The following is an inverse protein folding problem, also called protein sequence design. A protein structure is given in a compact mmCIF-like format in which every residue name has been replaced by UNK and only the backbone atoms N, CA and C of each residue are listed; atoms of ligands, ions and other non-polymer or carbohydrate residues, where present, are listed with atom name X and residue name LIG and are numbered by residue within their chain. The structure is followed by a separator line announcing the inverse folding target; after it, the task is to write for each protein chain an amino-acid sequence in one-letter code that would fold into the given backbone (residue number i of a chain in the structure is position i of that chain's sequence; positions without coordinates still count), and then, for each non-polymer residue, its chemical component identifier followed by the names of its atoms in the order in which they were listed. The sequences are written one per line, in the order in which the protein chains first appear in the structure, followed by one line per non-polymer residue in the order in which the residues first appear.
data_IF_432759184911
#
_entry.id   IF_432759184911
#
_cell.length_a   1.000
_cell.length_b   1.000
_cell.length_c   1.000
_cell.angle_alpha   90.00
_cell.angle_beta   90.00
_cell.angle_gamma   90.00
#
_symmetry.space_group_name_H-M   'P 1'
#
loop_
_entity.id
_entity.type
_entity.pdbx_description
1 polymer ?
#
# COMPACT_ATOMS: atom_id res chain seq x y z
N UNK A 1 -5.40 -3.84 -21.08
CA UNK A 1 -6.27 -3.13 -19.44
C UNK A 1 -5.05 -2.19 -19.12
N UNK A 2 -5.51 -0.98 -18.44
CA UNK A 2 -4.71 0.42 -18.18
C UNK A 2 -3.82 0.06 -16.94
N UNK A 3 -2.92 -0.02 -16.42
CA UNK A 3 -2.15 0.36 -15.45
C UNK A 3 -1.34 1.05 -14.90
N UNK A 4 -1.97 2.17 -14.50
CA UNK A 4 -1.42 3.66 -13.68
C UNK A 4 -0.92 4.24 -12.85
N UNK A 5 -0.44 2.47 -12.24
CA UNK A 5 0.77 2.72 -11.23
C UNK A 5 1.34 1.35 -10.73
N UNK A 6 1.81 0.79 -9.87
CA UNK A 6 2.49 -0.40 -9.36
C UNK A 6 1.78 -0.87 -7.88
N UNK A 7 1.12 0.16 -7.58
CA UNK A 7 0.58 -0.15 -5.85
C UNK A 7 -1.12 -0.58 -6.00
N UNK A 8 -1.57 -1.11 -4.84
CA UNK A 8 -2.45 -1.92 -4.83
C UNK A 8 -3.78 -0.14 -5.07
N UNK A 9 -5.31 -0.75 -5.43
CA UNK A 9 -6.16 0.01 -6.53
C UNK A 9 -5.30 0.97 -7.46
N UNK A 10 -4.53 0.97 -8.07
CA UNK A 10 -3.93 1.44 -8.77
C UNK A 10 -3.66 0.42 -10.41
N UNK A 11 -4.62 -0.23 -10.47
CA UNK A 11 -5.40 -0.82 -11.77
C UNK A 11 -6.80 -1.09 -12.13
N UNK A 12 -6.91 -1.29 -13.62
CA UNK A 12 -8.40 -1.43 -14.01
C UNK A 12 -9.12 -2.59 -13.08
N UNK A 13 -8.66 -3.15 -13.08
CA UNK A 13 -8.91 -5.10 -12.41
C UNK A 13 -9.35 -4.43 -10.45
N UNK A 14 -7.91 -3.85 -9.93
CA UNK A 14 -8.74 -3.63 -8.45
C UNK A 14 -9.62 -2.69 -8.23
N UNK A 15 -9.99 -1.76 -9.60
CA UNK A 15 -11.20 -0.94 -9.65
C UNK A 15 -12.41 -1.55 -9.32
N UNK A 16 -12.61 -2.61 -10.72
CA UNK A 16 -13.70 -3.50 -10.97
C UNK A 16 -13.92 -4.25 -9.83
N UNK A 17 -12.62 -4.99 -9.37
CA UNK A 17 -12.93 -5.79 -7.93
C UNK A 17 -13.52 -4.90 -7.18
N UNK A 18 -13.55 -3.89 -7.20
CA UNK A 18 -13.36 -2.77 -5.43
C UNK A 18 -15.58 -2.35 -5.72
N UNK A 19 -15.65 -2.11 -7.21
CA UNK A 19 -17.29 -2.34 -7.37
C UNK A 19 -17.67 -3.15 -7.41
N UNK A 20 -17.12 -4.34 -7.91
CA UNK A 20 -17.89 -5.84 -7.23
C UNK A 20 -18.36 -6.02 -6.02
N UNK A 21 -17.58 -5.57 -5.38
CA UNK A 21 -17.71 -6.03 -3.87
C UNK A 21 -18.65 -4.66 -3.33
N UNK A 22 -19.06 -3.42 -3.63
CA UNK A 22 -20.05 -2.84 -3.45
C UNK A 22 -21.06 -4.04 -3.31
N UNK A 23 -21.59 -4.66 -4.47
CA UNK A 23 -22.49 -4.86 -4.69
C UNK A 23 -22.31 -6.20 -3.57
N UNK A 24 -21.59 -7.14 -3.78
CA UNK A 24 -21.43 -8.33 -2.20
C UNK A 24 -21.78 -7.73 -1.39
N UNK A 25 -21.46 -6.70 -0.90
CA UNK A 25 -21.58 -5.91 0.59
C UNK A 25 -22.77 -5.95 0.98
N UNK A 26 -23.58 -5.00 -0.11
CA UNK A 26 -25.23 -4.14 -0.12
C UNK A 26 -24.69 -2.78 0.58
N UNK A 27 -23.31 -2.40 0.59
CA UNK A 27 -22.95 -0.86 1.10
C UNK A 27 -21.47 -0.33 0.07
N UNK A 28 -21.64 0.54 -0.13
CA UNK A 28 -20.40 1.49 -0.80
C UNK A 28 -19.08 1.25 -0.17
N UNK A 29 -18.49 0.35 0.14
CA UNK A 29 -17.44 0.48 0.40
C UNK A 29 -15.93 0.96 -0.28
N UNK A 30 -16.38 0.69 -1.69
CA UNK A 30 -14.98 1.65 -2.37
C UNK A 30 -15.89 3.14 -2.93
N UNK A 31 -15.22 4.29 -2.66
CA UNK A 31 -16.20 5.34 -2.84
C UNK A 31 -17.12 5.45 -1.76
N UNK A 32 -17.22 5.49 -0.56
CA UNK A 32 -18.81 5.36 0.13
C UNK A 32 -18.81 7.22 -0.01
N UNK A 33 -19.73 7.82 -0.12
CA UNK A 33 -20.01 9.46 0.41
C UNK A 33 -19.59 9.31 1.23
N UNK A 34 -19.43 11.10 1.72
CA UNK A 34 -18.58 11.40 2.93
C UNK A 34 -19.49 10.97 4.32
N UNK A 35 -21.14 11.27 3.98
CA UNK A 35 -22.44 11.69 4.66
C UNK A 35 -22.45 9.69 4.72
N UNK A 36 -22.09 8.56 4.37
CA UNK A 36 -22.24 7.04 4.31
C UNK A 36 -20.87 6.68 4.98
N UNK A 37 -20.09 7.34 5.28
CA UNK A 37 -19.14 6.74 5.33
C UNK A 37 -18.99 6.02 7.28
N UNK A 38 -19.60 6.42 7.74
CA UNK A 38 -19.95 6.12 8.96
C UNK A 38 -20.72 4.74 9.57
N UNK A 39 -21.25 5.24 8.57
CA UNK A 39 -22.54 3.84 8.69
C UNK A 39 -22.03 2.47 7.73
N UNK A 40 -21.51 2.53 6.53
CA UNK A 40 -20.55 1.44 6.35
C UNK A 40 -19.37 1.31 7.43
N UNK A 41 -18.72 2.11 7.99
CA UNK A 41 -17.66 1.40 8.94
C UNK A 41 -18.81 0.62 10.16
N UNK A 42 -19.98 1.18 10.54
CA UNK A 42 -20.94 0.24 11.66
C UNK A 42 -20.93 -1.38 10.76
N UNK A 43 -21.43 -0.98 10.16
CA UNK A 43 -21.44 -2.17 8.99
C UNK A 43 -20.52 -3.15 8.86
N UNK A 44 -19.38 -2.60 8.12
CA UNK A 44 -18.44 -3.30 8.63
C UNK A 44 -17.80 -4.16 10.03
N UNK A 45 -17.96 -3.40 11.08
CA UNK A 45 -17.24 -3.65 12.43
C UNK A 45 -18.70 -4.46 13.21
N UNK A 46 -19.76 -4.01 12.66
CA UNK A 46 -21.24 -4.97 13.16
C UNK A 46 -20.88 -6.92 12.70
N UNK A 47 -19.98 -7.26 12.29
CA UNK A 47 -19.62 -8.37 12.02
C UNK A 47 -19.83 -8.48 10.17
N UNK A 48 -20.51 -7.90 9.35
CA UNK A 48 -20.45 -8.17 7.99
C UNK A 48 -19.08 -8.44 7.40
N UNK A 49 -17.90 -7.17 7.59
CA UNK A 49 -16.84 -7.88 7.41
C UNK A 49 -15.79 -9.07 7.35
N UNK A 50 -16.19 -9.38 8.44
CA UNK A 50 -15.58 -11.03 9.29
C UNK A 50 -16.12 -11.86 8.31
N UNK A 51 -17.49 -12.39 7.98
CA UNK A 51 -18.35 -12.66 7.21
C UNK A 51 -17.83 -12.83 5.61
N UNK A 52 -17.77 -11.78 5.39
CA UNK A 52 -17.48 -11.72 4.05
C UNK A 52 -16.08 -12.12 3.95
N UNK A 53 -15.07 -12.39 4.32
CA UNK A 53 -13.93 -12.31 4.78
C UNK A 53 -13.71 -13.93 4.24
N UNK A 54 -14.48 -14.32 5.79
CA UNK A 54 -14.46 -16.06 5.64
C UNK A 54 -15.11 -16.27 4.83
N UNK A 55 -16.11 -16.15 3.84
CA UNK A 55 -16.98 -16.28 2.83
C UNK A 55 -16.11 -16.60 1.62
N UNK A 56 -15.31 -15.40 1.18
CA UNK A 56 -13.86 -15.40 0.36
C UNK A 56 -12.87 -16.27 0.52
N UNK A 57 -12.64 -16.88 1.68
CA UNK A 57 -11.53 -17.99 2.11
C UNK A 57 -12.04 -19.38 1.86
N UNK A 58 -13.47 -19.78 1.54
CA UNK A 58 -13.91 -20.81 1.17
C UNK A 58 -13.45 -21.46 -0.64
N UNK A 59 -13.17 -22.85 -0.10
CA UNK A 59 -12.87 -22.89 -1.64
C UNK A 59 -13.75 -23.37 -2.63
N UNK A 60 -15.02 -22.95 -2.63
CA UNK A 60 -16.37 -22.85 -3.32
C UNK A 60 -16.38 -21.79 -3.93
N UNK A 61 -15.91 -20.74 -3.19
CA UNK A 61 -16.02 -19.11 -3.60
C UNK A 61 -15.83 -18.79 -4.67
N UNK A 62 -16.33 -17.92 -5.56
CA UNK A 62 -16.43 -17.72 -6.79
C UNK A 62 -16.53 -16.31 -7.14
N UNK A 63 -15.41 -15.33 -7.63
CA UNK A 63 -15.79 -14.31 -7.87
C UNK A 63 -16.82 -13.80 -8.94
N UNK A 64 -17.69 -12.43 -8.81
CA UNK A 64 -18.38 -12.14 -9.63
C UNK A 64 -17.95 -12.22 -11.21
N UNK A 65 -16.30 -11.91 -11.51
CA UNK A 65 -16.03 -12.59 -12.77
C UNK A 65 -14.88 -13.39 -12.10
N UNK A 66 -15.18 -14.48 -13.10
CA UNK A 66 -14.37 -15.79 -13.07
C UNK A 66 -12.74 -15.72 -13.08
N UNK A 67 -12.13 -14.59 -13.48
CA UNK A 67 -10.97 -14.59 -14.10
C UNK A 67 -10.02 -13.93 -12.67
N UNK A 68 -11.04 -12.92 -11.76
CA UNK A 68 -10.23 -12.70 -11.10
C UNK A 68 -9.60 -13.82 -9.67
N UNK A 69 -8.15 -13.89 -9.21
CA UNK A 69 -8.12 -14.98 -7.92
C UNK A 69 -9.21 -14.47 -6.90
N UNK A 70 -9.21 -15.12 -5.89
CA UNK A 70 -10.02 -14.95 -4.51
C UNK A 70 -9.56 -14.34 -3.90
N UNK A 71 -7.72 -14.53 -3.98
CA UNK A 71 -6.60 -14.06 -3.33
C UNK A 71 -6.76 -12.50 -3.33
N UNK A 72 -7.25 -12.31 -4.49
CA UNK A 72 -7.22 -10.77 -5.07
C UNK A 72 -7.97 -10.14 -4.04
N UNK A 73 -9.36 -10.67 -4.42
CA UNK A 73 -10.70 -10.38 -3.86
C UNK A 73 -10.33 -10.19 -2.61
N UNK A 74 -9.95 -10.74 -1.96
CA UNK A 74 -9.74 -10.89 -0.10
C UNK A 74 -8.71 -9.55 0.16
N UNK A 75 -7.62 -9.71 -0.58
CA UNK A 75 -6.70 -8.45 -0.54
C UNK A 75 -7.66 -7.12 -0.69
N UNK A 76 -7.69 -6.91 -1.37
CA UNK A 76 -8.48 -5.24 -2.19
C UNK A 76 -10.09 -5.21 -0.78
N UNK A 77 -10.35 -6.01 -0.41
CA UNK A 77 -11.49 -6.14 0.48
C UNK A 77 -10.88 -5.57 1.45
N UNK A 78 -9.76 -6.36 2.35
CA UNK A 78 -9.53 -5.77 3.42
C UNK A 78 -8.21 -4.86 3.35
N UNK A 79 -7.74 -4.48 2.34
CA UNK A 79 -7.23 -2.56 2.23
C UNK A 79 -8.41 -1.86 2.11
N UNK A 80 -9.87 -1.90 1.41
CA UNK A 80 -10.76 -0.84 1.43
C UNK A 80 -11.11 -0.44 2.77
N UNK A 81 -11.24 -1.97 3.63
CA UNK A 81 -11.44 -1.54 5.28
C UNK A 81 -11.09 -1.04 6.13
N UNK A 82 -9.72 -1.52 5.70
CA UNK A 82 -8.34 -0.60 6.58
C UNK A 82 -8.38 1.02 5.94
N UNK A 83 -9.08 1.60 4.82
CA UNK A 83 -9.01 2.43 4.54
C UNK A 83 -10.66 3.47 5.09
N UNK A 84 -11.20 2.68 5.43
CA UNK A 84 -12.33 3.06 6.21
C UNK A 84 -12.00 3.58 7.84
N UNK A 85 -11.14 2.24 8.29
CA UNK A 85 -11.31 2.34 9.50
C UNK A 85 -11.35 1.26 10.14
N UNK A 86 -11.91 0.35 9.66
CA UNK A 86 -12.61 -0.89 9.59
C UNK A 86 -11.73 -2.09 11.19
N UNK A 87 -12.27 -2.37 11.27
CA UNK A 87 -11.71 -3.60 11.96
C UNK A 87 -11.42 -4.89 11.96
N UNK A 88 -10.46 -5.54 11.60
CA UNK A 88 -10.05 -6.41 10.83
C UNK A 88 -9.50 -7.29 11.83
N UNK A 89 -9.62 -8.76 11.95
CA UNK A 89 -9.62 -9.92 12.91
C UNK A 89 -8.28 -10.54 12.43
N UNK A 90 -7.49 -10.94 13.98
CA UNK A 90 -6.08 -11.35 13.81
C UNK A 90 -6.06 -12.82 12.82
N UNK A 91 -7.59 -13.42 12.83
CA UNK A 91 -7.22 -14.65 11.78
C UNK A 91 -7.05 -13.95 10.07
N UNK A 92 -7.91 -13.18 9.53
CA UNK A 92 -7.68 -12.50 8.50
C UNK A 92 -6.65 -11.76 8.33
N UNK A 93 -5.66 -11.04 9.16
CA UNK A 93 -4.87 -10.34 9.59
C UNK A 93 -3.37 -11.44 9.15
N UNK A 94 -3.80 -12.69 9.50
CA UNK A 94 -2.76 -13.25 9.33
C UNK A 94 -3.13 -14.19 7.63
N UNK A 95 -4.01 -14.54 7.65
CA UNK A 95 -4.37 -14.79 6.03
C UNK A 95 -3.97 -13.56 5.26
N UNK A 96 -3.75 -12.66 5.10
CA UNK A 96 -3.59 -11.09 4.32
C UNK A 96 -1.60 -11.51 4.59
N UNK A 97 -1.06 -11.78 5.29
CA UNK A 97 0.34 -12.52 5.54
C UNK A 97 0.69 -13.43 4.65
N UNK A 98 -0.15 -14.34 4.47
CA UNK A 98 0.10 -15.29 3.94
C UNK A 98 -0.16 -14.93 2.04
N UNK A 99 -1.01 -14.49 2.09
CA UNK A 99 -1.62 -13.93 0.78
C UNK A 99 -0.71 -13.07 0.14
N UNK A 100 0.30 -12.15 1.13
CA UNK A 100 1.43 -11.46 0.26
C UNK A 100 2.00 -12.03 -1.03
N UNK A 101 2.19 -13.14 -0.89
CA UNK A 101 2.73 -14.19 -1.66
C UNK A 101 2.46 -13.73 -3.06
N UNK A 102 1.17 -13.76 -3.36
CA UNK A 102 -0.02 -14.27 -4.56
C UNK A 102 0.08 -12.89 -5.22
N UNK A 103 0.60 -11.34 -4.93
CA UNK A 103 0.90 -10.34 -5.51
C UNK A 103 1.90 -10.18 -6.43
N UNK A 104 1.30 -9.50 -7.45
CA UNK A 104 1.85 -9.39 -8.27
C UNK A 104 3.19 -8.69 -9.00
N UNK A 105 3.59 -7.60 -8.15
CA UNK A 105 4.99 -7.12 -7.37
C UNK A 105 5.45 -6.40 -6.54
N UNK A 106 6.56 -6.45 -6.41
CA UNK A 106 7.40 -6.04 -4.98
C UNK A 106 6.52 -4.51 -4.04
N UNK A 107 5.91 -3.99 -5.19
CA UNK A 107 5.14 -3.02 -4.56
C UNK A 107 3.81 -3.23 -3.91
N UNK A 108 3.05 -3.76 -3.99
CA UNK A 108 1.78 -4.32 -3.91
C UNK A 108 2.16 -5.13 -2.33
N UNK A 109 3.04 -5.90 -2.85
CA UNK A 109 3.82 -6.54 -1.24
C UNK A 109 4.23 -5.88 -0.51
N UNK A 110 5.16 -4.96 -0.44
CA UNK A 110 5.31 -3.91 0.69
C UNK A 110 4.20 -2.61 0.83
N UNK A 111 3.36 -2.78 0.02
CA UNK A 111 2.42 -1.65 0.85
C UNK A 111 0.97 -2.60 1.72
N UNK A 112 1.09 -4.18 1.56
CA UNK A 112 0.15 -4.82 1.66
C UNK A 112 0.93 -5.24 3.40
N UNK A 113 2.35 -5.25 3.36
CA UNK A 113 3.10 -6.10 4.67
C UNK A 113 2.99 -4.63 5.52
N UNK A 114 3.40 -3.46 5.04
CA UNK A 114 3.24 -2.07 5.77
C UNK A 114 2.14 -2.06 6.45
N UNK A 115 0.70 -1.83 5.45
CA UNK A 115 -0.19 -2.01 6.11
C UNK A 115 -0.48 -2.78 6.98
N UNK A 116 -0.30 -4.07 7.13
CA UNK A 116 -0.62 -5.25 8.44
C UNK A 116 0.09 -4.96 9.20
N UNK A 117 0.96 -4.66 9.51
CA UNK A 117 2.36 -4.00 10.69
C UNK A 117 2.05 -2.48 11.20
N UNK A 118 1.40 -1.63 10.41
CA UNK A 118 1.34 -0.18 11.10
C UNK A 118 -0.27 -0.15 10.78
N UNK A 119 -1.02 -0.82 10.58
CA UNK A 119 -2.47 -0.58 10.19
C UNK A 119 -2.93 -0.79 12.39
N UNK A 120 -3.02 0.49 13.04
CA UNK A 120 -3.35 0.42 13.96
C UNK A 120 -4.88 -0.43 14.55
N UNK A 121 -5.51 -1.08 13.78
CA UNK A 121 -6.88 -1.47 13.94
C UNK A 121 -7.74 -1.25 15.20
N UNK A 122 -7.68 0.18 15.10
CA UNK A 122 -8.54 0.62 16.52
C UNK A 122 -9.54 1.74 15.89
N UNK A 123 -9.52 1.95 14.90
CA UNK A 123 -10.61 2.82 13.80
C UNK A 123 -9.59 4.15 13.13
N UNK A 124 -8.52 3.95 13.52
CA UNK A 124 -7.65 5.39 12.42
C UNK A 124 -8.16 4.52 11.18
N UNK A 125 -8.12 5.40 10.38
CA UNK A 125 -7.85 5.12 8.41
C UNK A 125 -6.39 4.78 7.79
N UNK A 126 -6.09 4.20 7.34
CA UNK A 126 -4.87 3.59 6.03
C UNK A 126 -4.73 4.52 5.23
N UNK A 127 -3.97 5.11 5.18
CA UNK A 127 -4.01 5.76 3.75
C UNK A 127 -2.98 4.66 2.21
N UNK A 128 -2.92 4.26 1.48
CA UNK A 128 -2.18 3.60 0.48
C UNK A 128 -0.68 4.52 0.14
N UNK A 129 -0.79 5.62 0.36
CA UNK A 129 0.45 6.09 0.04
C UNK A 129 0.65 5.92 -1.42
N UNK A 130 -0.27 5.92 -2.19
CA UNK A 130 -0.34 6.09 -3.69
C UNK A 130 -1.49 6.67 -4.19
N UNK A 131 -1.38 7.57 -4.83
CA UNK A 131 -2.49 8.55 -5.63
C UNK A 131 -3.65 7.37 -6.42
N UNK A 132 -4.67 6.94 -5.78
CA UNK A 132 -5.82 6.27 -6.65
C UNK A 132 -6.44 6.91 -7.84
N UNK A 133 -7.19 6.72 -8.43
CA UNK A 133 -7.88 7.30 -9.25
C UNK A 133 -9.12 8.96 -9.42
N UNK A 134 -8.85 8.79 -7.89
CA UNK A 134 -10.18 9.41 -6.98
C UNK A 134 -8.64 10.98 -7.35
N UNK A 135 -7.75 10.41 -6.14
CA UNK A 135 -6.64 11.29 -6.01
C UNK A 135 -5.82 12.31 -7.66
N UNK A 136 -6.20 11.66 -8.47
CA UNK A 136 -5.78 11.99 -9.95
C UNK A 136 -6.78 12.94 -9.76
N UNK A 137 -8.47 12.34 -10.19
CA UNK A 137 -9.34 13.01 -10.48
C UNK A 137 -9.65 14.66 -9.54
N UNK A 138 -9.38 14.77 -8.83
CA UNK A 138 -9.32 15.30 -7.59
C UNK A 138 -7.98 17.02 -7.35
N UNK A 139 -7.28 15.95 -7.72
CA UNK A 139 -6.04 17.21 -7.92
C UNK A 139 -6.27 18.00 -8.60
N UNK A 140 -7.25 18.28 -9.55
CA UNK A 140 -7.47 19.43 -10.57
C UNK A 140 -8.33 20.01 -10.45
N UNK A 141 -9.65 20.02 -9.23
CA UNK A 141 -10.62 20.47 -8.91
C UNK A 141 -10.87 21.62 -7.26
N UNK A 142 -9.79 20.52 -6.27
CA UNK A 142 -10.16 21.92 -4.89
C UNK A 142 -8.47 22.15 -4.45
N UNK A 143 -7.72 23.12 -3.51
CA UNK A 143 -6.83 23.11 -2.81
C UNK A 143 -6.25 21.55 -2.06
N UNK A 144 -5.01 21.63 -1.39
CA UNK A 144 -4.59 20.63 -0.82
C UNK A 144 -5.85 20.25 0.13
N UNK A 145 -6.46 18.78 -0.01
CA UNK A 145 -7.31 18.14 0.64
C UNK A 145 -6.54 17.96 1.98
N UNK A 146 -7.68 17.15 2.46
CA UNK A 146 -6.93 16.73 4.11
C UNK A 146 -6.51 15.48 4.16
N UNK A 147 -6.12 14.69 2.45
CA UNK A 147 -5.86 13.26 2.62
C UNK A 147 -4.87 13.39 1.36
N UNK A 148 -4.49 14.71 0.77
CA UNK A 148 -3.68 14.96 -0.60
C UNK A 148 -2.28 14.54 -0.09
N UNK A 149 -1.93 14.07 -0.87
CA UNK A 149 -0.12 12.97 -1.02
C UNK A 149 0.99 13.11 -1.39
N UNK A 150 0.47 15.29 -1.79
CA UNK A 150 1.80 16.15 -2.31
C UNK A 150 1.65 16.18 -3.71
N UNK A 151 2.73 16.85 -4.13
CA UNK A 151 3.06 16.80 -5.80
C UNK A 151 3.53 15.78 -6.61
N UNK A 152 3.73 14.92 -5.95
CA UNK A 152 5.00 13.84 -6.70
C UNK A 152 3.73 12.89 -7.30
N UNK A 153 3.54 13.22 -8.50
CA UNK A 153 2.61 13.15 -9.81
C UNK A 153 2.81 11.15 -9.79
N UNK A 154 3.51 10.68 -8.91
CA UNK A 154 3.34 9.08 -9.10
C UNK A 154 3.49 8.16 -7.88
N UNK A 155 4.19 8.87 -6.43
CA UNK A 155 4.35 7.88 -6.03
C UNK A 155 4.19 8.68 -4.13
N UNK A 156 3.61 8.51 -3.18
CA UNK A 156 3.92 8.77 -1.31
C UNK A 156 4.46 7.98 -0.47
N UNK A 157 4.37 6.18 -0.90
CA UNK A 157 5.34 5.92 -0.37
C UNK A 157 4.93 4.32 -0.04
N UNK A 158 4.74 3.88 0.98
CA UNK A 158 4.56 2.36 0.77
C UNK A 158 2.44 2.33 2.07
N UNK A 159 2.54 3.85 2.35
CA UNK A 159 1.01 3.83 2.96
C UNK A 159 1.74 4.24 4.36
N UNK A 160 0.65 4.98 5.23
CA UNK A 160 0.32 5.77 6.74
C UNK A 160 -0.97 5.39 7.25
N UNK A 161 -0.62 5.95 8.68
CA UNK A 161 -2.09 6.06 9.28
C UNK A 161 -2.63 7.59 9.03
N UNK A 162 -3.59 7.67 9.05
CA UNK A 162 -4.22 9.55 8.74
C UNK A 162 -3.72 10.31 9.87
N UNK A 163 -2.82 9.98 10.80
CA UNK A 163 -2.71 10.30 12.15
C UNK A 163 -1.42 11.00 12.08
N UNK A 164 -0.46 10.04 11.33
CA UNK A 164 1.65 9.78 10.72
C UNK A 164 1.73 10.35 9.93
N UNK A 165 2.68 11.04 9.55
CA UNK A 165 3.48 11.44 8.47
C UNK A 165 4.47 10.35 7.18
N UNK A 166 3.67 10.75 6.19
CA UNK A 166 3.79 9.52 4.78
C UNK A 166 5.39 9.04 5.16
N UNK A 167 5.63 7.94 4.94
CA UNK A 167 6.72 6.78 5.22
C UNK A 167 7.95 7.34 4.06
N UNK A 168 8.85 8.07 3.76
CA UNK A 168 9.12 8.49 1.95
C UNK A 168 9.93 7.56 1.57
N UNK A 169 9.97 6.35 2.18
CA UNK A 169 10.98 5.17 1.26
C UNK A 169 10.09 4.24 1.11
N UNK A 170 10.57 3.01 0.22
CA UNK A 170 9.91 2.10 -0.89
C UNK A 170 10.79 0.62 -0.43
N UNK A 171 11.23 0.89 0.83
CA UNK A 171 11.81 -0.31 1.47
C UNK A 171 10.72 -1.27 2.43
N UNK A 172 10.88 -2.32 3.17
CA UNK A 172 10.14 -2.91 4.18
C UNK A 172 10.94 -2.29 5.34
N UNK A 173 10.01 -1.60 6.34
CA UNK A 173 10.59 -1.91 7.89
C UNK A 173 11.04 -2.79 8.53
N UNK A 174 10.44 -3.96 8.39
CA UNK A 174 10.50 -5.04 8.60
C UNK A 174 10.82 -6.65 7.68
N UNK A 175 11.32 -7.50 8.50
CA UNK A 175 11.72 -8.72 7.77
C UNK A 175 10.47 -9.00 6.73
N UNK A 176 10.78 -8.91 5.43
CA UNK A 176 9.46 -9.75 4.34
C UNK A 176 9.41 -10.99 4.78
N UNK A 177 10.58 -11.72 5.31
CA UNK A 177 10.19 -13.36 5.76
C UNK A 177 9.65 -13.60 7.10
N UNK A 178 9.61 -13.00 7.94
CA UNK A 178 8.89 -13.04 9.26
C UNK A 178 8.56 -11.76 9.73
N UNK A 179 8.35 -10.74 9.16
CA UNK A 179 7.90 -9.68 10.16
C UNK A 179 8.61 -8.96 11.70
N UNK A 180 9.66 -9.85 11.84
CA UNK A 180 10.53 -8.82 12.56
C UNK A 180 11.50 -7.97 12.25
N UNK A 181 11.74 -7.01 13.24
CA UNK A 181 12.20 -5.62 13.10
C UNK A 181 13.36 -5.48 13.80
N UNK A 182 14.56 -5.44 13.27
CA UNK A 182 15.74 -5.02 13.27
C UNK A 182 16.21 -3.89 12.92
N UNK A 183 17.53 -3.06 13.43
CA UNK A 183 18.08 -1.95 13.41
C UNK A 183 19.07 -2.37 12.00
N UNK A 184 19.32 -3.39 11.78
CA UNK A 184 20.31 -3.75 10.71
C UNK A 184 19.35 -4.97 10.04
N UNK A 185 18.59 -4.89 9.27
CA UNK A 185 17.89 -5.62 8.32
C UNK A 185 18.87 -5.64 6.84
N UNK A 186 19.44 -6.74 6.67
CA UNK A 186 20.09 -7.29 5.26
C UNK A 186 18.54 -7.04 3.94
N UNK A 187 19.50 -6.13 3.08
CA UNK A 187 18.62 -6.10 1.61
C UNK A 187 19.01 -6.63 0.72
N UNK A 188 17.90 -7.02 0.12
CA UNK A 188 17.81 -8.13 -1.00
C UNK A 188 19.17 -7.08 -2.21
N UNK A 189 20.15 -7.75 -2.69
CA UNK A 189 21.17 -7.01 -3.77
C UNK A 189 20.49 -6.46 -4.83
N UNK A 190 19.57 -7.12 -5.14
CA UNK A 190 18.86 -7.17 -6.36
C UNK A 190 17.61 -5.34 -6.76
N UNK A 191 17.08 -5.94 -6.11
CA UNK A 191 15.97 -5.32 -6.37
C UNK A 191 16.02 -4.09 -4.57
N UNK A 192 17.02 -4.03 -3.88
CA UNK A 192 17.19 -2.80 -2.84
C UNK A 192 15.59 -2.73 -1.70
N UNK A 193 14.51 -3.32 -2.42
CA UNK A 193 13.18 -2.71 -1.56
C UNK A 193 13.28 -4.18 -0.25
N UNK A 194 12.98 -5.18 -0.61
CA UNK A 194 13.31 -6.58 0.75
C UNK A 194 14.24 -6.37 1.34
N UNK A 195 13.51 -6.41 2.40
CA UNK A 195 14.52 -6.63 3.60
C UNK A 195 14.29 -7.64 4.43
N UNK A 196 15.47 -8.28 5.27
CA UNK A 196 15.42 -9.89 5.54
C UNK A 196 16.34 -9.15 6.90
N UNK A 197 16.00 -10.46 7.89
CA UNK A 197 16.74 -10.51 9.38
C UNK A 197 17.63 -10.57 9.05
N UNK A 198 18.25 -12.08 8.29
CA UNK A 198 19.49 -13.04 8.06
C UNK A 198 19.66 -13.34 6.94
N UNK A 199 20.22 -13.93 6.21
CA UNK A 199 20.60 -14.76 4.92
C UNK A 199 18.91 -16.22 5.05
N UNK A 200 19.02 -16.46 6.45
CA UNK A 200 18.15 -17.62 6.38
C UNK A 200 16.45 -17.20 5.69
N UNK A 201 16.74 -16.05 6.35
CA UNK A 201 15.21 -15.41 6.20
C UNK A 201 14.90 -15.05 4.53
N UNK A 202 15.96 -14.72 4.21
CA UNK A 202 15.82 -14.38 2.66
C UNK A 202 15.55 -15.66 1.79
N UNK A 203 16.49 -17.30 2.00
CA UNK A 203 16.26 -18.38 1.09
C UNK A 203 14.76 -18.74 1.54
N UNK A 204 14.41 -18.34 2.32
CA UNK A 204 13.13 -18.86 3.06
C UNK A 204 12.23 -18.18 2.02
N UNK A 205 12.39 -17.03 1.45
CA UNK A 205 11.64 -16.23 1.17
C UNK A 205 11.97 -16.16 -0.52
N UNK A 206 12.65 -16.45 -0.55
CA UNK A 206 13.56 -16.52 -2.37
C UNK A 206 12.38 -17.33 -3.02
N UNK A 207 12.03 -18.16 -3.02
CA UNK A 207 11.03 -19.19 -3.81
C UNK A 207 9.73 -18.18 -4.04
N UNK A 208 9.30 -17.60 -3.69
CA UNK A 208 8.10 -16.67 -3.63
C UNK A 208 8.77 -14.81 -4.32
N UNK A 209 10.11 -14.62 -3.34
CA UNK A 209 10.57 -13.22 -3.78
C UNK A 209 10.82 -13.43 -5.36
N UNK A 210 11.88 -14.07 -5.36
CA UNK A 210 12.66 -14.33 -7.07
C UNK A 210 11.15 -14.10 -8.48
N UNK A 211 9.59 -14.31 -7.82
CA UNK A 211 9.07 -14.03 -8.89
C UNK A 211 8.46 -12.36 -9.21
N UNK A 212 9.04 -11.58 -8.05
CA UNK A 212 8.73 -10.52 -8.35
C UNK A 212 9.78 -9.45 -7.71
N UNK A 213 10.93 -10.23 -7.93
CA UNK A 213 12.39 -9.58 -7.50
C UNK A 213 12.78 -8.81 -8.81
N UNK A 214 12.56 -7.20 -9.43
CA UNK A 214 13.03 -6.69 -10.19
C UNK A 214 14.06 -5.50 -9.76
N UNK A 215 14.93 -5.46 -10.77
CA UNK A 215 15.95 -4.28 -10.15
C UNK A 215 15.14 -3.12 -10.34
N UNK A 216 15.45 -2.31 -9.35
CA UNK A 216 15.19 -1.04 -9.74
C UNK A 216 16.25 -0.60 -10.37
N UNK A 217 15.99 0.54 -11.51
CA UNK A 217 16.77 0.98 -12.38
C UNK A 217 17.45 2.42 -11.08
N UNK A 218 18.74 2.34 -11.02
CA UNK A 218 19.15 3.58 -10.67
C UNK A 218 18.80 4.29 -10.88
N UNK A 219 18.16 5.17 -10.00
CA UNK A 219 18.09 6.91 -10.52
C UNK A 219 19.48 6.94 -10.39
N UNK A 220 19.77 7.53 -11.71
CA UNK A 220 20.28 8.84 -11.56
C UNK A 220 20.11 9.97 -11.60
N UNK A 221 19.95 10.00 -10.04
CA UNK A 221 19.92 11.47 -9.51
C UNK A 221 21.49 11.69 -9.37
N UNK A 222 21.93 12.38 -10.44
CA UNK A 222 23.04 13.23 -10.64
C UNK A 222 22.88 14.05 -9.34
N UNK A 223 23.07 13.95 -8.23
CA UNK A 223 23.65 14.68 -7.18
C UNK A 223 24.94 15.64 -8.02
N UNK A 224 24.68 16.62 -7.40
CA UNK A 224 25.64 17.43 -8.19
C UNK A 224 27.16 17.43 -7.25
N UNK A 225 28.66 17.35 -7.67
CA UNK A 225 29.30 16.95 -7.23
C UNK A 225 29.41 17.81 -5.88
N UNK A 226 29.67 17.55 -4.54
CA UNK A 226 29.77 18.54 -3.41
C UNK A 226 30.60 19.11 -3.08
N UNK A 227 31.65 19.07 -4.38
CA UNK A 227 32.91 19.97 -4.86
C UNK A 227 32.67 20.77 -6.51
N UNK A 228 31.73 20.34 -6.89
CA UNK A 228 31.31 21.20 -7.96
C UNK A 228 30.49 23.34 -7.57
N UNK A 229 31.45 23.73 -8.12
CA UNK A 229 30.82 25.26 -8.15
C UNK A 229 29.59 25.56 -8.37
N UNK A 230 28.89 24.97 -9.06
CA UNK A 230 27.47 25.05 -8.90
C UNK A 230 26.63 24.52 -7.64
N UNK A 231 27.66 23.57 -6.60
CA UNK A 231 27.12 23.67 -5.18
C UNK A 231 27.41 24.71 -4.76
N UNK A 232 28.20 25.81 -4.56
CA UNK A 232 29.08 26.69 -3.83
C UNK A 232 28.32 27.39 -4.16
N UNK A 233 27.70 27.59 -5.52
CA UNK A 233 26.78 29.07 -5.92
C UNK A 233 25.48 29.37 -5.02
N UNK A 234 24.82 27.68 -5.25
CA UNK A 234 23.96 27.34 -4.46
C UNK A 234 23.90 27.51 -2.81
N UNK A 235 25.28 27.57 -2.23
CA UNK A 235 25.05 27.57 -0.99
C UNK A 235 25.16 29.11 -0.77
N UNK A 236 26.08 29.60 -1.57
CA UNK A 236 25.82 31.32 -1.52
C UNK A 236 24.83 32.06 -1.68
N UNK A 237 23.70 31.58 -2.74
CA UNK A 237 22.17 32.22 -3.12
C UNK A 237 21.54 31.84 -1.35
N UNK A 238 21.60 30.78 -0.65
CA UNK A 238 20.93 30.38 0.68
C UNK A 238 21.37 31.25 1.60
N UNK A 239 22.65 31.81 1.62
CA UNK A 239 23.22 32.55 2.46
C UNK A 239 23.05 34.04 2.93
N UNK A 240 23.05 34.33 1.44
CA UNK A 240 22.67 35.82 1.05
C UNK A 240 21.58 36.73 2.04
N UNK A 241 20.64 35.91 2.46
CA UNK A 241 19.44 36.39 2.78
C UNK A 241 19.22 36.91 4.47
N UNK A 242 20.57 37.32 4.99
CA UNK A 242 20.78 37.94 6.18
C UNK A 242 21.44 39.66 5.74
N UNK A 243 20.68 40.26 5.47
CA UNK A 243 20.91 41.81 6.54
C UNK A 243 20.16 42.34 5.25
#
# INVERSE_FOLDING_TARGET
MGVWGRGLLQSDNDYDIAGDLNDMLGCTVFMPPKEEAADVLEKLNGGLLSRKLDEILEPSFQASRSWYPRERVFVILAVLAMQIGAKIESRHMTALKVLRATLSNMFQQLQLVTAIEEYKNDGTRWLLGSKGLQDTMFSSMDGEGEDDNGDEFFYSGLGHSVDQDPYPHTWSKRCLSCGESNSELLRCSRCHMARYWDKRCQKHDWQKHKLVCEPVAPRSVSVPDIHSDEFKEFLEQCHGHKE
#
